data_IF_620152524834
#
_entry.id   IF_620152524834
#
_cell.length_a   1.000
_cell.length_b   1.000
_cell.length_c   1.000
_cell.angle_alpha   90.00
_cell.angle_beta   90.00
_cell.angle_gamma   90.00
#
_symmetry.space_group_name_H-M   'P 1'
#
loop_
_entity.id
_entity.type
_entity.pdbx_description
1 polymer ?
#
# COMPACT_ATOMS: atom_id res chain seq x y z
N UNK A 1 12.38 22.82 -9.84
CA UNK A 1 12.42 22.13 -8.87
C UNK A 1 10.77 21.82 -8.56
N UNK A 2 10.70 20.12 -9.02
CA UNK A 2 9.41 19.54 -9.01
C UNK A 2 8.66 18.44 -7.59
N UNK A 3 7.94 19.46 -6.80
CA UNK A 3 7.17 18.69 -5.67
C UNK A 3 6.44 17.61 -6.03
N UNK A 4 6.89 16.07 -6.08
CA UNK A 4 6.17 15.56 -6.25
C UNK A 4 5.32 15.12 -4.94
N UNK A 5 3.93 15.19 -5.58
CA UNK A 5 2.93 15.23 -4.66
C UNK A 5 2.67 13.65 -4.60
N UNK A 6 3.09 13.09 -3.81
CA UNK A 6 2.05 11.43 -3.90
C UNK A 6 0.31 11.47 -3.62
N UNK A 7 0.02 11.19 -5.01
CA UNK A 7 -1.36 11.29 -4.90
C UNK A 7 -2.09 9.79 -4.66
N UNK A 8 -2.93 9.66 -3.79
CA UNK A 8 -3.79 8.45 -3.28
C UNK A 8 -3.48 8.02 -1.83
N UNK A 9 -3.04 9.16 -0.95
CA UNK A 9 -2.82 8.62 0.66
C UNK A 9 -4.32 8.99 1.29
N UNK A 10 -4.80 7.61 1.91
CA UNK A 10 -5.97 7.51 2.36
C UNK A 10 -6.04 7.75 3.48
N UNK A 11 -6.28 8.42 5.06
CA UNK A 11 -6.43 8.08 5.97
C UNK A 11 -8.26 7.77 6.24
N UNK A 12 -7.74 7.03 7.26
CA UNK A 12 -8.95 6.40 8.08
C UNK A 12 -8.37 6.58 9.58
N UNK A 13 -9.73 6.93 9.92
CA UNK A 13 -10.07 7.50 11.42
C UNK A 13 -10.89 6.83 12.07
N UNK A 14 -11.19 6.65 13.25
CA UNK A 14 -12.35 6.87 14.32
C UNK A 14 -12.41 7.38 15.15
N UNK A 15 -13.25 7.83 15.63
CA UNK A 15 -13.64 9.04 16.47
C UNK A 15 -14.69 8.52 17.54
N UNK A 16 -14.94 8.34 18.69
CA UNK A 16 -15.68 7.97 19.64
C UNK A 16 -15.54 9.57 20.83
N UNK A 17 -17.01 10.03 20.74
CA UNK A 17 -17.39 11.07 21.26
C UNK A 17 -18.37 10.67 22.75
N UNK A 18 -18.22 10.66 24.06
CA UNK A 18 -19.14 10.46 25.27
C UNK A 18 -20.01 11.02 24.90
N UNK A 19 -21.50 11.14 24.96
CA UNK A 19 -22.46 11.99 25.22
C UNK A 19 -22.43 12.73 26.06
N UNK A 20 -21.96 13.03 27.33
CA UNK A 20 -21.60 14.32 28.02
C UNK A 20 -20.27 14.89 27.66
N UNK A 21 -19.38 14.77 27.04
CA UNK A 21 -18.44 15.54 26.47
C UNK A 21 -18.46 16.83 25.33
N UNK A 22 -18.18 17.44 25.72
CA UNK A 22 -18.23 19.09 25.10
C UNK A 22 -17.50 19.09 23.56
N UNK A 23 -19.10 19.04 22.72
CA UNK A 23 -18.48 18.96 21.34
C UNK A 23 -17.67 19.51 20.83
N UNK A 24 -17.56 20.86 21.26
CA UNK A 24 -16.59 22.19 20.17
C UNK A 24 -15.26 21.32 20.72
N UNK A 25 -14.55 21.14 21.94
CA UNK A 25 -13.33 20.65 22.26
C UNK A 25 -13.34 19.30 21.60
N UNK A 26 -13.92 18.44 21.75
CA UNK A 26 -14.21 17.41 20.71
C UNK A 26 -13.71 17.23 19.09
N UNK A 27 -14.32 18.00 18.39
CA UNK A 27 -14.05 18.59 17.08
C UNK A 27 -12.79 19.56 16.80
N UNK A 28 -12.36 20.14 17.96
CA UNK A 28 -11.16 21.15 17.75
C UNK A 28 -10.09 20.01 18.18
N UNK A 29 -9.97 18.80 18.93
CA UNK A 29 -8.83 18.17 18.67
C UNK A 29 -8.92 16.93 17.63
N UNK A 30 -9.96 16.65 16.94
CA UNK A 30 -9.90 16.02 16.07
C UNK A 30 -9.25 17.34 14.70
N UNK A 31 -9.84 17.99 14.33
CA UNK A 31 -9.31 19.22 13.44
C UNK A 31 -7.76 19.39 13.70
N UNK A 32 -7.00 19.05 14.82
CA UNK A 32 -5.75 19.31 15.10
C UNK A 32 -4.99 17.82 14.49
N UNK A 33 -6.08 17.00 14.91
CA UNK A 33 -5.09 15.44 14.16
C UNK A 33 -5.27 15.39 12.86
N UNK A 34 -6.11 15.78 12.77
CA UNK A 34 -6.34 15.93 11.10
C UNK A 34 -5.25 16.85 10.30
N UNK A 35 -5.30 17.70 11.25
CA UNK A 35 -4.41 18.53 10.32
C UNK A 35 -2.39 18.08 10.41
N UNK A 36 -2.47 17.47 11.55
CA UNK A 36 -1.08 16.81 11.39
C UNK A 36 -0.47 15.73 10.52
N UNK A 37 -1.52 15.94 9.65
CA UNK A 37 -1.49 15.03 8.65
C UNK A 37 -1.39 15.51 7.19
N UNK A 38 -0.24 16.00 7.03
CA UNK A 38 -0.28 16.78 5.38
C UNK A 38 -0.28 16.28 4.40
N UNK A 39 -0.79 16.51 3.23
CA UNK A 39 -0.83 15.46 1.90
C UNK A 39 -1.76 14.11 2.12
N UNK A 40 -3.09 14.02 2.51
CA UNK A 40 -4.01 13.38 2.48
C UNK A 40 -5.23 13.73 0.97
N UNK A 41 -5.35 13.23 0.17
CA UNK A 41 -5.96 13.22 -0.41
C UNK A 41 -7.59 13.06 -0.12
N UNK A 42 -7.34 11.98 0.29
CA UNK A 42 -8.94 11.22 0.89
C UNK A 42 -9.09 11.17 2.28
N UNK A 43 -10.05 11.32 2.86
CA UNK A 43 -10.04 11.07 4.54
C UNK A 43 -11.52 10.14 4.62
N UNK A 44 -11.95 9.49 5.59
CA UNK A 44 -12.76 9.02 5.92
C UNK A 44 -12.80 8.99 7.58
N UNK A 45 -13.18 9.17 7.71
CA UNK A 45 -13.85 9.51 9.45
C UNK A 45 -15.24 8.56 9.87
N UNK A 46 -14.97 7.37 11.07
CA UNK A 46 -15.85 7.05 11.29
C UNK A 46 -16.06 6.80 12.81
N UNK A 47 -17.40 6.51 13.53
CA UNK A 47 -17.53 6.19 14.82
C UNK A 47 -18.82 6.92 15.51
N UNK A 48 -18.84 6.73 16.67
CA UNK A 48 -20.57 7.31 17.68
C UNK A 48 -20.15 8.59 18.51
N UNK A 49 -20.64 9.43 17.65
CA UNK A 49 -20.54 10.85 18.31
C UNK A 49 -21.03 11.37 19.30
N UNK A 50 -22.13 10.04 19.58
CA UNK A 50 -23.31 10.69 20.53
C UNK A 50 -24.15 11.90 20.00
N UNK A 51 -24.51 12.36 18.57
CA UNK A 51 -25.27 13.06 18.55
C UNK A 51 -26.31 12.97 17.24
N UNK A 52 -27.13 12.96 17.53
CA UNK A 52 -28.32 12.34 16.85
C UNK A 52 -29.25 13.03 15.80
N UNK A 53 -28.89 12.89 14.72
CA UNK A 53 -28.73 13.34 13.48
C UNK A 53 -30.51 13.24 13.02
N UNK A 54 -30.95 12.61 13.51
CA UNK A 54 -32.41 12.54 13.50
C UNK A 54 -33.41 13.47 14.66
N UNK A 55 -32.32 13.96 15.02
CA UNK A 55 -33.43 14.86 16.08
C UNK A 55 -33.24 16.46 15.82
N UNK A 56 -34.03 17.00 14.70
CA UNK A 56 -33.76 18.09 14.10
C UNK A 56 -33.75 19.24 15.23
N UNK A 57 -33.79 19.02 16.62
CA UNK A 57 -34.30 20.10 17.54
C UNK A 57 -32.61 19.76 18.04
N UNK A 58 -31.68 19.23 17.85
CA UNK A 58 -30.13 18.56 18.58
C UNK A 58 -29.77 20.29 17.82
N UNK A 59 -29.27 20.73 18.71
CA UNK A 59 -28.15 22.00 18.75
C UNK A 59 -26.61 21.79 18.23
N UNK A 60 -26.43 20.60 18.52
CA UNK A 60 -25.22 19.90 18.32
C UNK A 60 -25.23 19.79 16.65
N UNK A 61 -25.83 19.53 16.00
CA UNK A 61 -26.22 19.43 14.61
C UNK A 61 -25.10 20.72 13.96
N UNK A 62 -25.47 21.86 13.80
CA UNK A 62 -24.80 22.80 12.82
C UNK A 62 -23.62 22.81 13.14
N UNK A 63 -22.87 23.06 14.46
CA UNK A 63 -21.36 22.23 14.99
C UNK A 63 -20.68 21.57 14.33
N UNK A 64 -20.77 20.33 14.25
CA UNK A 64 -20.89 19.39 13.56
C UNK A 64 -21.16 19.70 12.08
N UNK A 65 -22.46 20.09 11.20
CA UNK A 65 -22.09 20.50 9.86
C UNK A 65 -21.18 21.65 9.25
N UNK A 66 -20.73 22.14 10.41
CA UNK A 66 -19.97 23.26 10.45
C UNK A 66 -18.29 22.64 10.27
N UNK A 67 -17.98 21.88 11.36
CA UNK A 67 -16.65 21.23 11.18
C UNK A 67 -16.33 20.38 10.09
N UNK A 68 -17.52 19.47 9.58
CA UNK A 68 -17.38 18.90 8.40
C UNK A 68 -17.35 19.34 6.99
N UNK A 69 -17.87 21.02 7.30
CA UNK A 69 -17.89 22.04 6.16
C UNK A 69 -16.58 22.01 5.65
N UNK A 70 -15.81 22.97 6.91
CA UNK A 70 -14.17 23.30 6.83
C UNK A 70 -14.00 22.18 6.59
N UNK A 71 -13.60 20.60 6.19
CA UNK A 71 -12.81 19.58 6.40
C UNK A 71 -13.21 19.22 4.91
N UNK A 72 -14.31 19.86 4.25
CA UNK A 72 -14.98 19.47 3.12
C UNK A 72 -15.51 17.98 3.05
N UNK A 73 -15.79 17.45 4.20
CA UNK A 73 -16.25 16.33 4.26
C UNK A 73 -17.80 16.28 4.72
N UNK A 74 -18.02 14.81 3.79
CA UNK A 74 -19.89 14.92 3.66
C UNK A 74 -20.02 13.49 4.68
N UNK A 75 -21.27 13.77 5.31
CA UNK A 75 -21.54 12.37 6.29
C UNK A 75 -22.99 11.88 5.43
N UNK A 76 -22.58 10.49 5.19
CA UNK A 76 -23.15 9.37 4.27
C UNK A 76 -23.86 8.51 4.53
N UNK A 77 -24.55 8.83 6.07
CA UNK A 77 -25.10 7.50 6.68
C UNK A 77 -26.73 8.25 6.58
N UNK A 78 -27.48 7.52 6.55
CA UNK A 78 -28.66 7.94 5.93
C UNK A 78 -29.78 7.59 7.26
N UNK A 79 -29.97 6.32 7.78
CA UNK A 79 -30.41 5.26 8.02
C UNK A 79 -29.63 5.34 9.79
N UNK A 80 -31.11 4.91 10.58
CA UNK A 80 -30.87 4.79 11.93
C UNK A 80 -29.77 3.76 12.23
N UNK A 81 -28.87 4.58 13.33
CA UNK A 81 -27.59 3.75 13.67
C UNK A 81 -27.73 3.33 15.22
N UNK A 82 -28.38 3.47 15.88
CA UNK A 82 -28.70 2.63 17.57
C UNK A 82 -30.13 2.81 17.74
N UNK A 83 -30.69 1.53 18.23
CA UNK A 83 -31.87 1.18 18.64
C UNK A 83 -32.13 0.78 19.85
N UNK A 84 -32.99 1.50 20.86
CA UNK A 84 -32.67 1.89 22.35
C UNK A 84 -34.11 1.05 22.32
N UNK A 85 -34.99 1.01 21.33
CA UNK A 85 -36.62 -0.29 21.70
C UNK A 85 -36.85 -0.09 19.83
N UNK A 86 -37.69 -0.75 20.36
CA UNK A 86 -38.80 -0.99 18.83
C UNK A 86 -38.87 0.22 18.03
N UNK A 87 -39.34 1.17 19.20
CA UNK A 87 -39.28 2.59 18.72
C UNK A 87 -38.86 3.80 18.54
N UNK A 88 -37.34 3.79 19.38
CA UNK A 88 -36.63 4.89 19.76
C UNK A 88 -35.66 4.44 19.11
N UNK A 89 -35.21 5.54 17.60
CA UNK A 89 -33.83 5.30 17.01
C UNK A 89 -33.46 6.35 16.78
N UNK A 90 -32.27 6.08 16.88
CA UNK A 90 -31.04 7.43 16.40
C UNK A 90 -30.06 7.18 15.84
N UNK A 91 -29.26 8.02 14.38
CA UNK A 91 -28.28 8.36 14.21
C UNK A 91 -27.12 9.37 14.79
N UNK A 92 -26.68 8.03 15.22
CA UNK A 92 -25.44 8.51 16.46
C UNK A 92 -23.87 8.13 15.92
N UNK A 93 -23.97 6.88 15.20
CA UNK A 93 -22.47 6.66 14.45
C UNK A 93 -22.55 7.28 12.70
N UNK A 94 -22.04 7.53 13.15
CA UNK A 94 -21.54 8.30 11.58
C UNK A 94 -20.40 8.11 10.83
N UNK A 95 -20.14 8.06 9.34
CA UNK A 95 -19.55 8.22 8.14
C UNK A 95 -19.19 9.08 7.50
N UNK A 96 -18.17 9.75 8.24
CA UNK A 96 -17.62 11.35 7.12
C UNK A 96 -16.41 11.18 5.82
N UNK A 97 -16.78 11.68 5.06
CA UNK A 97 -15.64 11.50 3.80
C UNK A 97 -15.94 12.42 3.23
N UNK A 98 -14.65 12.87 2.12
CA UNK A 98 -14.20 13.57 0.90
C UNK A 98 -14.37 12.46 -0.23
N UNK A 99 -14.11 11.09 0.14
CA UNK A 99 -13.65 10.31 -1.10
C UNK A 99 -15.24 9.58 -1.81
N UNK A 100 -14.72 9.02 -2.90
CA UNK A 100 -16.27 8.93 -3.68
C UNK A 100 -16.26 7.08 -3.11
N UNK A 101 -17.30 6.97 -2.81
CA UNK A 101 -17.90 5.45 -2.10
C UNK A 101 -18.82 5.01 -3.67
N UNK A 102 -19.34 3.64 -3.11
CA UNK A 102 -20.13 2.69 -4.18
C UNK A 102 -21.63 2.53 -3.98
N UNK A 103 -21.70 1.92 -2.81
CA UNK A 103 -22.60 1.38 -1.73
C UNK A 103 -22.16 1.73 -0.27
N UNK A 104 -23.74 2.00 0.42
CA UNK A 104 -23.53 2.16 2.04
C UNK A 104 -24.77 1.33 2.46
N UNK A 105 -24.40 0.70 3.56
CA UNK A 105 -25.40 -0.42 4.09
C UNK A 105 -25.26 -0.44 5.78
N UNK A 106 -26.71 -0.32 5.99
CA UNK A 106 -26.56 -0.19 7.81
C UNK A 106 -27.32 -1.48 8.24
N UNK A 107 -27.16 -2.56 9.07
CA UNK A 107 -27.56 -3.64 9.01
C UNK A 107 -27.59 -4.00 10.76
N UNK A 108 -28.70 -3.47 10.84
CA UNK A 108 -29.60 -4.05 12.41
C UNK A 108 -29.36 -5.42 12.62
N UNK A 109 -28.74 -5.74 13.63
CA UNK A 109 -28.87 -7.22 14.46
C UNK A 109 -29.39 -7.19 15.57
N UNK A 110 -30.61 -7.13 16.44
CA UNK A 110 -30.81 -6.80 17.84
C UNK A 110 -30.63 -8.00 18.92
N UNK A 111 -29.76 -9.41 18.49
CA UNK A 111 -29.68 -10.36 19.11
C UNK A 111 -27.91 -9.58 19.49
N UNK A 112 -27.21 -9.09 18.73
CA UNK A 112 -25.70 -8.86 18.76
C UNK A 112 -25.57 -7.11 19.53
N UNK A 113 -27.00 -6.84 19.51
CA UNK A 113 -26.88 -5.37 20.49
C UNK A 113 -27.83 -4.24 19.62
N UNK A 114 -27.26 -2.81 20.36
CA UNK A 114 -28.63 -2.18 19.85
C UNK A 114 -27.67 -1.11 18.84
N UNK A 115 -26.40 -1.15 18.64
CA UNK A 115 -25.60 -0.32 17.65
C UNK A 115 -26.01 -0.96 16.32
N UNK A 116 -25.97 -0.68 14.71
CA UNK A 116 -26.38 -1.52 13.77
C UNK A 116 -24.60 -1.46 13.01
N UNK A 117 -24.36 -2.13 12.21
CA UNK A 117 -23.08 -2.63 11.53
C UNK A 117 -23.45 -1.70 10.31
N UNK A 118 -22.56 -1.05 10.19
CA UNK A 118 -22.21 0.00 8.73
C UNK A 118 -21.65 -0.48 8.27
N UNK A 119 -21.71 -1.07 7.37
CA UNK A 119 -20.58 -1.46 5.54
C UNK A 119 -20.92 -0.28 4.34
N UNK A 120 -19.30 0.25 4.60
CA UNK A 120 -19.41 1.49 3.20
C UNK A 120 -17.99 0.83 2.54
N UNK A 121 -18.74 0.78 1.21
CA UNK A 121 -17.74 0.27 -0.36
C UNK A 121 -16.99 1.57 -0.83
N UNK A 122 -16.14 2.08 -0.60
CA UNK A 122 -15.27 3.53 -1.20
C UNK A 122 -14.32 2.79 -2.71
N UNK A 123 -14.55 3.84 -3.35
CA UNK A 123 -13.59 3.62 -4.76
C UNK A 123 -12.45 4.35 -4.06
N UNK A 124 -11.47 3.49 -4.23
CA UNK A 124 -10.33 4.27 -4.14
C UNK A 124 -9.21 4.03 -5.59
N UNK A 125 -8.65 4.76 -6.18
CA UNK A 125 -7.88 4.93 -7.15
C UNK A 125 -6.46 4.93 -6.68
N UNK A 126 -5.91 3.56 -6.40
CA UNK A 126 -4.55 2.67 -5.66
C UNK A 126 -3.68 3.34 -7.33
N UNK A 127 -2.59 4.59 -7.24
CA UNK A 127 -1.82 4.26 -8.17
C UNK A 127 -0.35 3.39 -7.98
N UNK A 128 -0.74 2.65 -8.99
CA UNK A 128 0.55 1.91 -9.00
C UNK A 128 1.38 2.47 -10.30
N UNK A 129 2.74 2.26 -9.38
CA UNK A 129 4.01 2.16 -9.91
C UNK A 129 4.24 2.25 -11.16
N UNK A 130 4.14 2.72 -11.91
CA UNK A 130 4.48 2.04 -13.68
C UNK A 130 5.88 1.21 -13.57
N UNK A 131 5.68 0.30 -14.57
CA UNK A 131 7.00 -0.70 -14.33
C UNK A 131 8.35 -0.16 -15.14
N UNK A 132 9.37 -0.32 -14.21
CA UNK A 132 10.30 0.45 -14.88
C UNK A 132 11.12 -0.03 -15.29
N UNK A 133 11.31 -0.27 -16.86
CA UNK A 133 12.90 -1.08 -17.43
C UNK A 133 14.05 -0.62 -16.94
N UNK A 134 14.88 -1.04 -16.48
CA UNK A 134 16.03 -1.12 -15.66
C UNK A 134 17.51 -2.34 -16.65
N UNK A 135 18.19 -1.35 -17.55
CA UNK A 135 18.97 -2.42 -18.16
C UNK A 135 20.30 -2.13 -17.47
N UNK A 136 20.91 -3.55 -17.50
CA UNK A 136 22.26 -3.81 -16.61
C UNK A 136 22.81 -4.57 -17.27
N UNK A 137 24.19 -4.94 -17.13
CA UNK A 137 24.63 -6.05 -17.06
C UNK A 137 24.65 -6.93 -16.29
N UNK A 138 24.90 -8.35 -16.65
CA UNK A 138 24.63 -9.27 -15.28
C UNK A 138 26.40 -9.81 -15.05
N UNK A 139 27.05 -8.74 -14.35
CA UNK A 139 28.57 -9.49 -14.10
C UNK A 139 28.92 -10.78 -13.07
N UNK A 140 27.42 -10.95 -12.05
CA UNK A 140 27.90 -11.76 -11.29
C UNK A 140 28.01 -13.47 -12.17
N UNK A 141 27.26 -13.25 -13.45
CA UNK A 141 27.52 -14.91 -13.76
C UNK A 141 28.38 -14.67 -15.03
N UNK A 142 29.35 -13.96 -14.74
CA UNK A 142 30.80 -14.18 -16.84
C UNK A 142 31.22 -15.46 -15.97
N UNK A 143 32.17 -16.11 -16.73
CA UNK A 143 33.37 -16.89 -16.65
C UNK A 143 34.18 -16.18 -16.48
N UNK A 144 35.02 -16.00 -15.41
CA UNK A 144 35.91 -14.83 -15.24
C UNK A 144 37.15 -15.39 -16.47
N UNK A 145 37.54 -16.76 -16.45
CA UNK A 145 38.68 -17.38 -17.39
C UNK A 145 38.53 -16.90 -18.64
N UNK A 146 37.68 -17.08 -19.33
CA UNK A 146 37.19 -16.60 -20.60
C UNK A 146 37.20 -15.94 -20.70
N UNK A 147 36.87 -14.66 -19.99
CA UNK A 147 36.54 -13.15 -19.94
C UNK A 147 38.19 -12.33 -20.24
N UNK A 148 39.25 -13.15 -19.15
CA UNK A 148 40.41 -12.72 -19.02
C UNK A 148 41.58 -13.00 -20.79
N UNK A 149 40.96 -14.69 -21.07
CA UNK A 149 41.36 -15.00 -22.37
C UNK A 149 41.03 -13.79 -23.14
N UNK A 150 39.95 -14.04 -23.35
CA UNK A 150 39.61 -12.92 -24.67
C UNK A 150 40.09 -11.51 -24.52
N UNK A 151 39.85 -11.64 -22.68
CA UNK A 151 40.86 -9.29 -22.78
C UNK A 151 42.48 -9.55 -23.03
N UNK A 152 43.04 -11.10 -22.81
CA UNK A 152 44.69 -10.62 -23.27
C UNK A 152 44.79 -10.79 -24.43
N UNK A 153 43.87 -11.21 -25.71
CA UNK A 153 43.57 -11.38 -26.90
C UNK A 153 44.08 -10.49 -27.77
N UNK A 154 43.17 -9.01 -26.84
CA UNK A 154 42.54 -7.78 -27.83
C UNK A 154 43.73 -7.25 -28.47
N UNK A 155 43.87 -7.06 -29.72
CA UNK A 155 45.39 -6.05 -29.95
C UNK A 155 44.77 -4.78 -30.09
N UNK A 156 45.35 -3.87 -29.29
CA UNK A 156 45.19 -2.27 -28.19
C UNK A 156 46.39 -1.41 -29.79
N UNK A 157 47.09 -2.54 -30.50
CA UNK A 157 47.22 -1.20 -31.51
C UNK A 157 46.30 0.18 -31.99
N UNK A 158 45.19 -0.53 -32.77
CA UNK A 158 44.22 0.30 -33.32
C UNK A 158 43.47 1.06 -32.50
N UNK A 159 43.54 0.98 -30.89
CA UNK A 159 43.16 2.73 -29.95
C UNK A 159 44.39 3.14 -29.38
N UNK A 160 45.45 2.68 -30.24
CA UNK A 160 47.26 3.92 -29.67
C UNK A 160 47.07 4.79 -31.16
N UNK A 161 46.59 3.88 -32.75
CA UNK A 161 46.70 4.80 -33.61
C UNK A 161 46.50 6.22 -33.58
N UNK A 162 44.87 6.85 -33.40
CA UNK A 162 44.83 8.05 -33.54
C UNK A 162 45.62 9.06 -32.89
N UNK A 163 45.62 9.78 -33.66
CA UNK A 163 46.37 11.22 -32.90
C UNK A 163 45.35 11.89 -32.12
N UNK A 164 43.91 11.96 -31.95
CA UNK A 164 43.06 12.76 -31.12
C UNK A 164 42.77 11.48 -29.86
N UNK A 165 42.79 12.35 -29.19
CA UNK A 165 42.87 11.62 -27.73
C UNK A 165 41.50 11.25 -27.86
N UNK A 166 40.26 12.31 -28.20
CA UNK A 166 38.97 11.61 -28.03
C UNK A 166 38.53 10.41 -28.59
N UNK A 167 39.61 10.50 -29.96
CA UNK A 167 39.55 8.74 -30.54
C UNK A 167 40.01 7.80 -30.44
N UNK A 168 40.83 7.81 -29.66
CA UNK A 168 41.79 6.80 -28.80
C UNK A 168 41.20 6.47 -28.05
N UNK A 169 39.99 7.56 -27.01
CA UNK A 169 38.94 6.89 -25.94
C UNK A 169 38.24 6.36 -26.60
N UNK A 170 37.41 6.97 -27.83
CA UNK A 170 36.38 6.08 -28.29
C UNK A 170 36.60 4.49 -28.75
N UNK A 171 38.46 3.98 -28.88
CA UNK A 171 38.49 3.19 -30.02
C UNK A 171 38.72 1.88 -28.30
N UNK A 172 39.16 3.01 -27.70
CA UNK A 172 39.11 1.56 -26.49
C UNK A 172 38.11 1.20 -25.90
N UNK A 173 37.33 2.31 -25.59
CA UNK A 173 35.73 1.96 -25.15
C UNK A 173 35.22 1.12 -25.96
N UNK A 174 35.03 1.58 -27.29
CA UNK A 174 34.47 0.21 -28.57
C UNK A 174 35.31 -1.86 -28.13
N UNK A 175 36.07 -1.28 -27.76
CA UNK A 175 36.72 -2.61 -27.52
C UNK A 175 36.57 -3.40 -26.32
N UNK A 176 36.48 -2.59 -25.07
CA UNK A 176 36.04 -2.97 -23.81
C UNK A 176 34.00 -2.94 -23.95
N UNK A 177 34.02 -2.45 -24.19
CA UNK A 177 32.27 -2.66 -24.46
C UNK A 177 31.69 -3.48 -25.07
N UNK A 178 32.80 -4.28 -26.46
CA UNK A 178 32.41 -5.33 -27.21
C UNK A 178 32.81 -6.78 -26.14
N UNK A 179 33.55 -6.59 -25.53
CA UNK A 179 34.34 -7.94 -24.69
C UNK A 179 32.62 -7.53 -23.50
N UNK A 180 32.57 -6.67 -22.95
CA UNK A 180 31.17 -7.07 -22.12
C UNK A 180 29.96 -7.29 -22.54
N UNK A 181 29.62 -6.78 -23.94
CA UNK A 181 28.63 -7.61 -24.70
C UNK A 181 28.68 -8.85 -25.13
N UNK A 182 30.19 -9.43 -25.19
CA UNK A 182 30.12 -10.91 -25.55
C UNK A 182 30.20 -11.78 -24.09
N UNK A 183 30.23 -11.42 -22.87
CA UNK A 183 30.16 -11.54 -21.69
C UNK A 183 29.04 -11.84 -20.79
N UNK A 184 28.85 -10.63 -21.12
CA UNK A 184 28.03 -9.88 -19.79
C UNK A 184 26.72 -8.99 -20.29
N UNK A 185 25.96 -9.48 -21.97
CA UNK A 185 25.12 -9.12 -22.74
C UNK A 185 24.38 -7.96 -21.97
N UNK A 186 23.75 -6.57 -21.96
CA UNK A 186 22.84 -5.97 -21.68
C UNK A 186 21.26 -6.88 -21.77
N UNK A 187 21.14 -6.60 -20.07
CA UNK A 187 19.54 -7.53 -19.59
C UNK A 187 18.80 -6.34 -19.39
N UNK A 188 17.58 -5.88 -20.11
CA UNK A 188 16.29 -5.46 -19.63
C UNK A 188 15.39 -5.84 -18.67
N UNK A 189 14.98 -5.61 -17.92
CA UNK A 189 14.10 -6.11 -17.26
C UNK A 189 12.96 -5.12 -16.61
N UNK A 190 12.16 -5.69 -16.38
CA UNK A 190 10.63 -4.74 -15.43
C UNK A 190 10.83 -5.04 -13.84
N UNK A 191 11.55 -4.27 -13.64
CA UNK A 191 11.29 -3.50 -12.01
C UNK A 191 10.62 -2.56 -11.75
N UNK A 192 9.79 -3.61 -10.52
CA UNK A 192 8.59 -3.33 -10.29
C UNK A 192 8.72 -2.57 -8.85
N UNK A 193 10.06 -1.74 -8.60
CA UNK A 193 10.26 -0.62 -7.40
C UNK A 193 10.79 -2.13 -6.56
N UNK A 194 11.68 -0.57 -5.28
CA UNK A 194 12.66 -2.04 -4.40
C UNK A 194 11.95 -3.05 -3.56
N UNK A 195 12.86 -4.06 -3.04
CA UNK A 195 12.30 -5.10 -2.66
C UNK A 195 11.73 -4.79 -1.36
N UNK A 196 10.18 -5.39 -0.98
CA UNK A 196 10.41 -4.82 0.63
C UNK A 196 11.20 -4.88 1.77
N UNK A 197 11.12 -4.06 2.50
CA UNK A 197 12.62 -4.40 3.49
C UNK A 197 12.36 -5.40 4.40
N UNK A 198 11.02 -5.84 4.94
CA UNK A 198 10.35 -6.56 5.96
C UNK A 198 10.53 -8.01 5.07
N UNK A 199 10.63 -7.83 3.54
CA UNK A 199 10.76 -9.21 3.40
C UNK A 199 12.03 -9.58 3.09
N UNK A 200 12.38 -10.75 3.90
CA UNK A 200 14.23 -10.66 3.97
C UNK A 200 13.90 -12.07 3.74
N UNK A 201 14.97 -12.84 3.34
CA UNK A 201 15.73 -13.81 2.83
C UNK A 201 14.96 -15.19 3.70
N UNK A 202 15.08 -15.01 4.70
CA UNK A 202 14.25 -15.92 5.31
C UNK A 202 12.97 -16.11 5.36
N UNK A 203 12.19 -14.86 5.33
CA UNK A 203 10.75 -14.54 4.30
C UNK A 203 9.93 -15.66 3.10
N UNK A 204 11.33 -14.74 2.36
CA UNK A 204 11.02 -15.36 1.23
C UNK A 204 11.60 -17.30 0.71
N UNK A 205 12.38 -17.64 1.86
CA UNK A 205 12.53 -19.21 1.74
C UNK A 205 10.92 -19.92 2.44
N UNK A 206 10.80 -19.18 3.40
CA UNK A 206 9.33 -19.67 4.15
C UNK A 206 8.15 -19.42 3.29
N UNK A 207 7.93 -18.72 2.61
CA UNK A 207 7.27 -18.60 1.45
C UNK A 207 7.10 -19.59 0.24
N UNK A 208 8.37 -19.63 -0.25
CA UNK A 208 8.56 -21.24 -1.29
C UNK A 208 8.19 -22.56 -0.24
N UNK A 209 8.27 -22.74 0.94
CA UNK A 209 8.44 -23.78 1.54
C UNK A 209 6.69 -24.43 1.72
N UNK A 210 5.86 -23.23 2.26
CA UNK A 210 4.81 -22.76 2.24
C UNK A 210 3.66 -22.92 0.62
N UNK A 211 4.38 -22.70 -0.22
CA UNK A 211 3.72 -22.97 -1.71
C UNK A 211 4.09 -24.26 -1.94
N UNK A 212 5.40 -24.96 -1.71
CA UNK A 212 5.18 -26.08 -2.07
C UNK A 212 4.73 -27.26 -1.09
N UNK A 213 4.71 -26.77 -0.33
CA UNK A 213 3.74 -27.66 0.50
C UNK A 213 2.10 -27.42 -0.12
N UNK A 214 1.37 -26.19 -0.15
CA UNK A 214 0.43 -26.18 -0.75
C UNK A 214 -0.18 -26.76 -2.53
N UNK A 215 1.17 -27.14 -2.64
CA UNK A 215 1.19 -27.33 -4.34
C UNK A 215 1.15 -29.48 -4.02
N UNK A 216 1.98 -29.81 -3.30
CA UNK A 216 1.79 -30.65 -2.93
C UNK A 216 0.55 -30.90 -2.70
N UNK A 217 -0.20 -30.50 -1.60
CA UNK A 217 -1.41 -30.62 -1.20
C UNK A 217 -2.95 -30.68 -2.27
N UNK A 218 -2.58 -29.80 -3.12
CA UNK A 218 -3.73 -29.81 -4.25
C UNK A 218 -3.32 -31.14 -5.19
N UNK A 219 -2.20 -31.42 -5.30
CA UNK A 219 -1.87 -32.39 -6.02
C UNK A 219 -2.32 -33.85 -5.33
N UNK A 220 -1.76 -33.85 -4.17
CA UNK A 220 -2.18 -34.88 -2.84
C UNK A 220 -3.71 -34.47 -2.51
N UNK A 221 -5.00 -34.70 -3.34
CA UNK A 221 -6.54 -34.16 -2.49
C UNK A 221 -6.66 -35.92 -1.96
N UNK A 222 -6.24 -36.68 -2.12
CA UNK A 222 -5.95 -38.04 -1.63
C UNK A 222 -5.66 -37.54 0.51
N UNK A 223 -6.65 -37.58 0.75
CA UNK A 223 -6.94 -37.97 2.67
C UNK A 223 -5.64 -38.45 2.93
N UNK A 224 -4.35 -38.32 3.30
CA UNK A 224 -3.80 -39.27 4.15
C UNK A 224 -2.57 -38.63 5.09
N UNK A 225 -1.90 -37.24 4.87
CA UNK A 225 -1.17 -37.00 5.92
C UNK A 225 -1.00 -35.76 6.43
N UNK A 226 -2.39 -35.73 7.39
CA UNK A 226 -2.19 -34.80 8.53
C UNK A 226 -1.18 -34.87 10.11
N UNK A 227 -0.05 -35.78 9.63
CA UNK A 227 0.23 -35.80 11.49
C UNK A 227 1.80 -36.23 11.19
N UNK A 228 2.99 -35.87 10.54
CA UNK A 228 4.41 -35.70 10.29
C UNK A 228 5.09 -34.68 10.49
N UNK A 229 4.68 -33.20 11.10
CA UNK A 229 5.28 -32.38 11.08
C UNK A 229 5.80 -31.75 12.10
N UNK A 230 5.33 -32.41 13.51
CA UNK A 230 6.02 -32.12 14.99
C UNK A 230 6.69 -32.53 15.65
N UNK A 231 7.48 -33.37 14.88
CA UNK A 231 8.95 -34.09 15.92
C UNK A 231 10.34 -33.80 15.11
N UNK A 232 10.42 -32.60 14.42
CA UNK A 232 12.24 -32.29 14.92
C UNK A 232 12.29 -31.08 14.91
N UNK A 233 12.37 -30.85 16.37
CA UNK A 233 12.71 -29.93 17.30
C UNK A 233 13.48 -30.45 18.68
N UNK A 234 14.58 -31.11 18.52
CA UNK A 234 15.09 -31.41 19.43
C UNK A 234 16.55 -30.52 19.82
N UNK A 235 16.55 -30.46 20.93
CA UNK A 235 17.95 -30.21 22.21
C UNK A 235 19.18 -29.53 21.13
#
# INVERSE_FOLDING_TARGET
>A
MGLIFFRGAVIIGTAYRAPWQDVVAHLDALTDTITSFPNCDNLILAGDLNIDLLDSKNTKIPVLQQFLHCLNLKQIIAQPTHFHDDQTQTLIDIVCTNTSFKTVATKHTPELGRHAMLVVEFRIKKETPKPQLVTYRPLRGICTELFSEDLTSIDWNPARAPVNVDEQVEAMTAKVLSLFDRHAPLKTVKFKGPPHPWITGTVRRMIRIRDSYHAKYKEDRSKTNLLQGHETCGD
#
